data_IF_091817833282
#
_entry.id   IF_091817833282
#
_cell.length_a   1.000
_cell.length_b   1.000
_cell.length_c   1.000
_cell.angle_alpha   90.00
_cell.angle_beta   90.00
_cell.angle_gamma   90.00
#
_symmetry.space_group_name_H-M   'P 1'
#
loop_
_entity.id
_entity.type
_entity.pdbx_description
1 polymer ?
#
# COMPACT_ATOMS: atom_id res chain seq x y z
N UNK A 1 -6.25 14.05 6.13
CA UNK A 1 -4.86 15.04 5.11
C UNK A 1 -5.37 13.87 3.80
N UNK A 2 -5.18 14.97 2.74
CA UNK A 2 -4.91 13.75 1.50
C UNK A 2 -3.46 14.70 1.24
N UNK A 3 -2.62 13.29 0.29
CA UNK A 3 -1.57 13.33 0.13
C UNK A 3 -2.06 12.93 -2.06
N UNK A 4 -0.62 13.32 -3.14
CA UNK A 4 -1.06 12.95 -4.05
C UNK A 4 0.76 12.74 -4.22
N UNK A 5 0.99 11.89 -4.97
CA UNK A 5 2.56 11.94 -5.68
C UNK A 5 1.89 11.19 -6.97
N UNK A 6 3.20 11.61 -7.63
CA UNK A 6 3.17 11.38 -9.07
C UNK A 6 4.90 10.64 -9.13
N UNK A 7 4.80 9.69 -9.89
CA UNK A 7 6.52 8.78 -10.46
C UNK A 7 6.37 8.17 -11.53
N UNK A 8 7.53 8.39 -12.59
CA UNK A 8 7.99 7.51 -13.61
C UNK A 8 9.10 6.42 -13.17
N UNK A 9 8.28 5.63 -13.49
CA UNK A 9 8.98 4.06 -13.77
C UNK A 9 9.60 3.67 -14.65
N UNK A 10 10.77 3.55 -15.06
CA UNK A 10 11.51 2.65 -16.12
C UNK A 10 11.67 0.99 -16.00
N UNK A 11 9.73 1.28 -16.43
CA UNK A 11 9.25 -0.38 -16.51
C UNK A 11 8.21 -0.25 -17.29
N UNK A 12 7.99 -1.24 -18.15
CA UNK A 12 6.49 -1.76 -18.88
C UNK A 12 5.37 -1.54 -17.75
N UNK A 13 4.12 -0.79 -18.02
CA UNK A 13 3.15 -0.89 -17.70
C UNK A 13 2.43 -1.63 -17.03
N UNK A 14 2.19 -3.06 -17.99
CA UNK A 14 2.27 -4.53 -17.49
C UNK A 14 2.65 -5.18 -16.29
N UNK A 15 4.20 -5.00 -16.05
CA UNK A 15 4.79 -5.92 -15.13
C UNK A 15 4.75 -4.99 -13.93
N UNK A 16 4.60 -3.76 -14.06
CA UNK A 16 4.45 -2.70 -13.14
C UNK A 16 3.46 -3.21 -12.32
N UNK A 17 2.26 -3.36 -13.12
CA UNK A 17 0.88 -3.57 -12.54
C UNK A 17 1.05 -4.89 -11.74
N UNK A 18 1.15 -5.71 -12.33
CA UNK A 18 1.33 -7.00 -11.67
C UNK A 18 2.19 -6.77 -10.38
N UNK A 19 3.16 -6.26 -10.37
CA UNK A 19 4.34 -6.15 -8.78
C UNK A 19 3.37 -5.18 -8.31
N UNK A 20 2.71 -3.97 -8.29
CA UNK A 20 1.97 -2.91 -7.63
C UNK A 20 0.71 -3.89 -7.10
N UNK A 21 -0.06 -4.59 -7.44
CA UNK A 21 -1.14 -5.77 -6.99
C UNK A 21 -0.48 -6.98 -6.19
N UNK A 22 0.77 -7.22 -6.34
CA UNK A 22 1.16 -8.23 -5.35
C UNK A 22 1.42 -7.80 -3.90
N UNK A 23 0.42 -7.44 -2.76
CA UNK A 23 1.10 -6.61 -2.21
C UNK A 23 2.04 -7.12 -0.86
N UNK A 24 2.38 -8.30 -0.73
CA UNK A 24 3.17 -9.33 -0.31
C UNK A 24 4.70 -8.34 -0.55
N UNK A 25 4.98 -8.32 -1.92
CA UNK A 25 6.02 -7.78 -2.82
C UNK A 25 6.29 -6.35 -2.54
N UNK A 26 5.29 -6.05 -2.52
CA UNK A 26 5.48 -4.11 -2.78
C UNK A 26 5.55 -3.62 -1.12
N UNK A 27 5.12 -4.47 0.01
CA UNK A 27 5.43 -4.29 1.23
C UNK A 27 6.61 -4.23 1.95
N UNK A 28 7.88 -5.17 1.14
CA UNK A 28 9.41 -5.07 0.88
C UNK A 28 10.09 -4.41 0.72
N UNK A 29 9.37 -2.79 0.27
CA UNK A 29 9.62 -1.81 -0.16
C UNK A 29 9.19 -0.30 0.56
N UNK A 30 8.32 -1.12 1.37
CA UNK A 30 8.09 -0.06 2.79
C UNK A 30 8.97 0.46 3.64
N UNK A 31 9.46 1.22 4.18
CA UNK A 31 10.20 0.94 5.35
C UNK A 31 9.39 0.82 6.94
N UNK A 32 10.23 -0.03 7.56
CA UNK A 32 9.45 -0.40 8.57
C UNK A 32 8.21 -1.59 9.04
N UNK A 33 7.89 -2.28 7.49
CA UNK A 33 7.58 -3.61 7.48
C UNK A 33 7.70 -4.16 8.12
N UNK A 34 7.34 -4.94 9.07
CA UNK A 34 7.71 -6.72 10.02
C UNK A 34 6.89 -7.69 9.45
N UNK A 35 6.12 -7.52 8.81
CA UNK A 35 5.15 -8.57 8.25
C UNK A 35 3.70 -8.51 7.53
N UNK A 36 3.68 -9.00 6.82
CA UNK A 36 2.22 -9.16 5.88
C UNK A 36 1.96 -10.48 5.56
N UNK A 37 0.46 -10.62 5.72
CA UNK A 37 0.04 -12.32 5.65
C UNK A 37 -1.31 -11.42 5.11
N UNK A 38 -1.18 -12.69 4.40
CA UNK A 38 -2.83 -12.83 3.27
C UNK A 38 -3.43 -13.37 3.95
N UNK A 39 -4.94 -12.69 4.04
CA UNK A 39 -5.76 -13.44 5.10
C UNK A 39 -6.87 -13.70 3.81
N UNK A 40 -7.01 -13.27 2.62
CA UNK A 40 -8.28 -14.02 1.86
C UNK A 40 -7.69 -13.41 0.31
N UNK A 41 -8.47 -14.08 -0.48
CA UNK A 41 -8.03 -13.23 -1.96
C UNK A 41 -7.84 -11.91 -2.22
N UNK A 42 -8.64 -10.43 -1.13
CA UNK A 42 -8.12 -9.35 -1.19
C UNK A 42 -7.92 -8.50 0.21
N UNK A 43 -7.90 -9.45 1.11
CA UNK A 43 -7.35 -8.70 2.61
C UNK A 43 -6.27 -9.34 3.20
N UNK A 44 -5.13 -8.30 3.87
CA UNK A 44 -3.87 -8.48 4.26
C UNK A 44 -4.17 -8.13 5.33
N UNK A 45 -3.44 -9.00 6.16
CA UNK A 45 -3.03 -8.27 7.37
C UNK A 45 -1.24 -7.62 7.61
N UNK A 46 -1.33 -6.37 8.05
CA UNK A 46 -0.07 -5.93 8.14
C UNK A 46 0.48 -5.36 9.80
N UNK A 47 1.88 -5.62 9.66
CA UNK A 47 2.45 -4.72 11.19
C UNK A 47 3.27 -4.29 10.42
N UNK A 48 3.12 -3.03 10.66
CA UNK A 48 4.98 -1.73 10.42
C UNK A 48 5.35 -1.10 11.77
N UNK A 49 6.52 -1.08 12.21
CA UNK A 49 6.95 -0.59 12.79
C UNK A 49 8.30 0.57 12.77
N UNK A 50 7.82 1.68 12.52
CA UNK A 50 8.41 2.68 12.53
C UNK A 50 9.21 4.10 13.99
N UNK A 51 9.68 4.61 13.48
CA UNK A 51 10.50 5.46 14.44
C UNK A 51 9.93 7.19 13.75
N UNK A 52 9.67 7.29 14.51
CA UNK A 52 9.27 9.42 13.99
C UNK A 52 9.80 9.83 15.45
N UNK A 53 11.56 10.45 15.53
CA UNK A 53 11.86 11.26 16.18
C UNK A 53 12.09 10.19 17.39
N UNK A 54 11.83 10.88 18.18
CA UNK A 54 11.92 9.54 19.83
C UNK A 54 11.12 8.83 20.14
N UNK A 55 10.17 8.82 19.53
CA UNK A 55 8.77 7.39 19.27
C UNK A 55 8.55 6.50 18.05
N UNK A 56 8.60 5.72 19.16
CA UNK A 56 8.59 4.24 18.34
C UNK A 56 7.16 3.87 18.47
N UNK A 57 6.85 3.73 17.00
CA UNK A 57 4.94 2.96 16.67
C UNK A 57 5.13 1.89 16.01
N UNK A 58 4.10 0.86 16.51
CA UNK A 58 4.13 -0.25 16.44
C UNK A 58 2.22 -0.06 15.71
N UNK A 59 2.46 -0.16 14.30
CA UNK A 59 1.28 -0.50 13.90
C UNK A 59 0.56 -1.55 13.10
N UNK A 60 -0.29 -2.29 13.49
CA UNK A 60 -1.03 -3.67 13.26
C UNK A 60 -2.46 -3.21 12.62
N UNK A 61 -2.45 -3.29 11.33
CA UNK A 61 -3.92 -3.07 10.67
C UNK A 61 -3.94 -4.48 9.76
N UNK A 62 -5.51 -4.11 9.24
CA UNK A 62 -6.30 -4.71 7.51
C UNK A 62 -5.73 -4.00 6.54
N UNK A 63 -5.72 -4.40 5.23
CA UNK A 63 -5.60 -3.89 4.15
C UNK A 63 -6.28 -4.43 3.34
N UNK A 64 -7.31 -3.77 2.08
CA UNK A 64 -8.12 -4.48 1.72
C UNK A 64 -8.40 -3.95 0.13
N UNK A 65 -7.58 -4.36 -0.44
CA UNK A 65 -7.94 -4.52 -2.01
C UNK A 65 -9.20 -4.11 -2.77
N UNK A 66 -10.02 -2.85 -2.83
CA UNK A 66 -11.05 -1.92 -3.01
C UNK A 66 -11.72 -2.26 -4.25
N UNK A 67 -10.54 -2.43 -5.38
CA UNK A 67 -10.75 -1.69 -6.47
C UNK A 67 -9.26 -2.46 -7.46
N UNK A 68 -9.82 -3.59 -8.58
CA UNK A 68 -8.81 -4.02 -9.43
C UNK A 68 -9.49 -3.70 -10.54
N UNK A 69 -9.37 -2.53 -11.47
CA UNK A 69 -9.34 -2.63 -12.94
C UNK A 69 -8.30 -2.13 -13.67
N UNK A 70 -8.16 -3.25 -14.25
CA UNK A 70 -6.86 -3.55 -15.27
C UNK A 70 -7.02 -3.13 -16.42
N UNK A 71 -8.80 -3.00 -17.14
CA UNK A 71 -8.73 -2.46 -18.26
C UNK A 71 -8.40 -0.48 -18.21
N UNK A 72 -8.37 -0.21 -17.28
CA UNK A 72 -8.78 1.46 -16.87
C UNK A 72 -7.40 1.77 -16.27
N UNK A 73 -6.00 0.55 -15.88
CA UNK A 73 -5.24 0.70 -15.12
C UNK A 73 -5.26 1.64 -13.48
N UNK A 74 -6.38 1.20 -13.24
CA UNK A 74 -6.68 1.55 -11.68
C UNK A 74 -6.64 0.52 -10.49
N UNK A 75 -6.46 1.41 -9.37
CA UNK A 75 -6.65 0.40 -8.21
C UNK A 75 -6.86 1.32 -7.22
N UNK A 76 -7.55 0.59 -5.96
CA UNK A 76 -7.70 0.90 -4.82
C UNK A 76 -7.52 0.09 -3.77
N UNK A 77 -7.10 0.83 -2.76
CA UNK A 77 -6.92 0.04 -1.30
C UNK A 77 -7.72 0.72 -0.24
N UNK A 78 -7.85 0.04 1.00
CA UNK A 78 -8.57 0.44 2.29
C UNK A 78 -7.54 0.60 3.34
N UNK A 79 -7.05 0.99 4.04
CA UNK A 79 -6.53 0.95 4.69
C UNK A 79 -6.78 0.94 6.86
N UNK A 80 -7.20 -0.24 7.37
CA UNK A 80 -7.20 0.40 9.16
C UNK A 80 -6.46 0.17 9.82
N UNK A 81 -5.68 0.69 10.60
CA UNK A 81 -4.83 0.13 11.38
C UNK A 81 -4.85 0.97 12.92
N UNK A 82 -4.70 -0.20 14.20
CA UNK A 82 -4.69 0.58 15.10
C UNK A 82 -3.00 0.68 16.17
N UNK A 83 -2.84 1.36 16.53
CA UNK A 83 -1.66 1.86 17.46
C UNK A 83 -2.12 0.76 18.82
N UNK A 84 -1.77 0.02 19.77
CA UNK A 84 -2.14 -1.07 21.09
C UNK A 84 -2.00 -0.16 21.62
N UNK A 85 -0.73 1.28 21.93
CA UNK A 85 -0.78 1.79 23.14
C UNK A 85 -0.79 3.09 22.57
N UNK A 86 -1.01 3.66 21.82
CA UNK A 86 -1.24 5.25 21.73
C UNK A 86 -2.89 5.30 21.62
N UNK A 87 -3.76 4.40 21.60
CA UNK A 87 -5.36 4.92 21.25
C UNK A 87 -5.74 5.36 19.90
N UNK A 88 -4.75 5.27 19.19
CA UNK A 88 -4.90 5.78 17.54
C UNK A 88 -5.11 4.90 16.78
N UNK A 89 -6.89 5.24 15.83
CA UNK A 89 -7.11 4.27 14.65
C UNK A 89 -6.64 5.35 13.51
N UNK A 90 -5.79 4.57 12.74
CA UNK A 90 -5.97 5.20 11.24
C UNK A 90 -6.64 4.62 10.29
N UNK A 91 -7.25 4.93 9.45
CA UNK A 91 -8.35 4.81 8.14
C UNK A 91 -7.77 5.34 7.24
N UNK A 92 -7.70 4.86 6.47
CA UNK A 92 -6.85 5.84 4.63
C UNK A 92 -7.73 5.00 3.84
N UNK A 93 -8.07 5.96 2.85
CA UNK A 93 -8.34 5.24 1.15
C UNK A 93 -6.89 5.59 0.48
N UNK A 94 -6.52 4.97 -0.32
CA UNK A 94 -5.39 5.36 -1.72
C UNK A 94 -5.92 4.91 -2.51
N UNK A 95 -6.17 5.17 -3.77
CA UNK A 95 -6.58 4.85 -5.03
C UNK A 95 -5.11 5.17 -6.36
N UNK A 96 -4.49 4.44 -6.99
CA UNK A 96 -3.70 4.83 -8.18
C UNK A 96 -3.89 4.52 -9.24
N UNK A 97 -3.28 5.30 -10.62
CA UNK A 97 -3.50 4.96 -11.93
C UNK A 97 -2.31 4.74 -12.21
N UNK A 98 -2.05 3.78 -13.12
CA UNK A 98 -0.70 3.97 -14.47
C UNK A 98 -1.29 4.41 -16.03
N UNK A 99 -0.49 5.10 -16.36
CA UNK A 99 -0.14 5.71 -17.40
C UNK A 99 0.76 5.50 -18.07
N UNK A 100 0.90 5.44 -19.21
CA UNK A 100 2.41 4.70 -20.49
C UNK A 100 2.68 6.38 -20.72
N UNK A 101 4.10 6.47 -20.94
CA UNK A 101 4.40 8.05 -21.01
C UNK A 101 4.96 7.61 -22.80
N UNK A 102 4.45 6.65 -23.32
CA UNK A 102 4.84 7.13 -24.87
C UNK A 102 6.37 5.92 -24.63
N UNK A 103 6.78 5.77 -26.04
CA UNK A 103 8.28 5.15 -26.22
C UNK A 103 9.61 6.09 -25.72
N UNK A 104 10.28 5.32 -24.89
CA UNK A 104 11.66 6.23 -24.52
C UNK A 104 12.86 6.12 -25.11
#
# INVERSE_FOLDING_TARGET
>A
MKFQQKATIPAGREPLWEFLLDVPKVAKSLPGVESVTQLDETTYEGTLKVRVGPIGLKLTGKIVLAERDKQNWKAALRVEAADRMAAGAVRGNTAMQLRELGPS
#
